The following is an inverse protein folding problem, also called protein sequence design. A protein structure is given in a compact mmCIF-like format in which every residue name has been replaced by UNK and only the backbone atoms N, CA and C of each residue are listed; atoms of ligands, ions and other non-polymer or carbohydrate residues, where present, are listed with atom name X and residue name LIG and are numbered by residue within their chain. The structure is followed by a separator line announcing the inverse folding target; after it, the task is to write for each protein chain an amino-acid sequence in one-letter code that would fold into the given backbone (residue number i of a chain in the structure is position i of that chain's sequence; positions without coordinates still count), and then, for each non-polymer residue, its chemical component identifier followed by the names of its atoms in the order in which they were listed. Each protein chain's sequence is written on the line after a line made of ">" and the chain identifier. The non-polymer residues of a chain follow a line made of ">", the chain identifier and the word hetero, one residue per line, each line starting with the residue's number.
data_IF_984827333203
#
_entry.id   IF_984827333203
#
_cell.length_a   1.000
_cell.length_b   1.000
_cell.length_c   1.000
_cell.angle_alpha   90.00
_cell.angle_beta   90.00
_cell.angle_gamma   90.00
#
_symmetry.space_group_name_H-M   'P 1'
#
loop_
_entity.id
_entity.type
_entity.pdbx_description
1 polymer ?
#
# COMPACT_ATOMS: atom_id res chain seq x y z
N UNK A 1 -48.24 8.69 20.46
CA UNK A 1 -47.04 8.47 20.44
C UNK A 1 -46.69 6.97 19.89
N UNK A 2 -45.64 7.61 18.77
CA UNK A 2 -44.45 7.19 18.26
C UNK A 2 -43.73 7.51 17.22
N UNK A 3 -42.83 8.51 17.84
CA UNK A 3 -41.88 9.16 16.58
C UNK A 3 -40.88 8.67 16.59
N UNK A 4 -40.06 7.30 17.17
CA UNK A 4 -38.91 6.79 16.95
C UNK A 4 -38.42 6.21 16.37
N UNK A 5 -39.34 5.77 15.31
CA UNK A 5 -38.76 4.83 13.87
C UNK A 5 -38.93 4.67 12.47
N UNK A 6 -39.42 6.22 12.29
CA UNK A 6 -39.05 6.85 11.06
C UNK A 6 -37.74 8.16 11.14
N UNK A 7 -36.88 8.51 12.60
CA UNK A 7 -35.79 9.55 12.10
C UNK A 7 -34.67 8.24 11.93
N UNK A 8 -34.37 7.22 11.77
CA UNK A 8 -33.67 6.42 11.33
C UNK A 8 -33.26 6.46 9.42
N UNK A 9 -34.75 7.07 8.72
CA UNK A 9 -35.03 7.17 7.40
C UNK A 9 -35.13 8.73 7.53
N UNK A 10 -34.85 9.33 8.14
CA UNK A 10 -34.35 11.11 7.76
C UNK A 10 -32.97 11.19 7.07
N UNK A 11 -33.08 12.23 5.87
CA UNK A 11 -31.85 12.16 4.96
C UNK A 11 -31.27 13.01 6.08
N UNK A 12 -31.02 13.66 6.73
CA UNK A 12 -30.39 14.20 7.50
C UNK A 12 -29.44 13.47 8.51
N UNK A 13 -29.94 12.45 9.38
CA UNK A 13 -29.50 11.36 10.19
C UNK A 13 -28.99 10.49 9.61
N UNK A 14 -29.31 9.98 8.05
CA UNK A 14 -28.24 9.17 7.00
C UNK A 14 -27.49 9.66 6.10
N UNK A 15 -27.20 10.82 5.87
CA UNK A 15 -26.16 11.78 6.03
C UNK A 15 -25.21 12.03 6.93
N UNK A 16 -25.59 12.40 7.82
CA UNK A 16 -24.70 12.65 9.25
C UNK A 16 -23.69 10.85 9.94
N UNK A 17 -24.94 10.12 9.54
CA UNK A 17 -24.29 8.94 10.26
C UNK A 17 -23.70 8.08 8.55
N UNK A 18 -23.72 8.66 7.89
CA UNK A 18 -23.06 7.72 6.38
C UNK A 18 -22.05 8.78 6.50
N UNK A 19 -21.88 9.73 6.87
CA UNK A 19 -20.57 10.52 6.61
C UNK A 19 -19.36 10.30 7.72
N UNK A 20 -19.73 9.50 9.14
CA UNK A 20 -18.80 8.68 10.07
C UNK A 20 -18.73 7.30 9.36
N UNK A 21 -19.20 6.84 9.05
CA UNK A 21 -19.16 5.50 8.00
C UNK A 21 -18.32 5.97 6.98
N UNK A 22 -18.42 6.39 6.49
CA UNK A 22 -17.40 6.66 4.84
C UNK A 22 -15.61 6.73 5.68
N UNK A 23 -15.86 7.72 6.71
CA UNK A 23 -14.16 7.78 7.05
C UNK A 23 -13.78 6.02 7.76
N UNK A 24 -15.19 5.61 8.12
CA UNK A 24 -14.69 4.24 8.65
C UNK A 24 -13.72 3.11 7.41
N UNK A 25 -14.66 3.73 6.49
CA UNK A 25 -14.76 2.80 5.51
C UNK A 25 -13.12 2.97 4.76
N UNK A 26 -13.03 4.40 4.49
CA UNK A 26 -11.61 4.76 3.72
C UNK A 26 -10.27 4.36 5.03
N UNK A 27 -11.00 4.09 6.28
CA UNK A 27 -9.96 3.59 6.61
C UNK A 27 -9.60 2.40 7.00
N UNK A 28 -10.60 1.56 6.88
CA UNK A 28 -10.48 0.11 6.29
C UNK A 28 -10.13 -0.45 5.33
N UNK A 29 -10.63 0.26 4.43
CA UNK A 29 -9.26 0.23 3.04
C UNK A 29 -7.90 0.22 2.90
N UNK A 30 -7.74 1.54 3.91
CA UNK A 30 -6.13 1.99 3.56
C UNK A 30 -5.02 0.63 5.20
N UNK A 31 -6.46 0.22 6.06
CA UNK A 31 -5.88 -0.52 7.32
C UNK A 31 -5.65 -2.02 6.24
N UNK A 32 -6.22 -2.31 5.36
CA UNK A 32 -6.38 -3.55 4.38
C UNK A 32 -5.16 -3.51 3.36
N UNK A 33 -5.07 -2.44 2.51
CA UNK A 33 -4.06 -2.25 2.01
C UNK A 33 -2.37 -2.40 2.28
N UNK A 34 -2.14 -1.54 3.71
CA UNK A 34 -0.99 -1.52 3.96
C UNK A 34 -0.86 -2.94 4.73
N UNK A 35 -2.01 -3.41 5.35
CA UNK A 35 -1.78 -4.90 5.99
C UNK A 35 -1.79 -5.81 5.68
N UNK A 36 -2.57 -6.24 4.39
CA UNK A 36 -2.29 -7.31 3.66
C UNK A 36 -1.80 -7.21 2.39
N UNK A 37 -1.27 -8.42 2.12
CA UNK A 37 -0.31 -8.50 0.54
C UNK A 37 -1.30 -8.18 -0.55
N UNK A 38 -2.79 -7.84 -0.24
CA UNK A 38 -3.21 -7.45 -1.47
C UNK A 38 -3.69 -6.52 -1.70
N UNK A 39 -2.78 -5.25 -1.37
CA UNK A 39 -2.83 -4.01 -1.27
C UNK A 39 -2.44 -2.92 -3.17
N UNK A 40 -1.89 -3.58 -3.71
CA UNK A 40 -1.37 -3.74 -4.73
C UNK A 40 -2.48 -3.46 -5.57
N UNK A 41 -3.70 -3.66 -4.83
CA UNK A 41 -5.08 -4.09 -5.95
C UNK A 41 -6.10 -2.23 -5.88
N UNK A 42 -5.75 -1.75 -4.18
CA UNK A 42 -6.77 -0.87 -4.42
C UNK A 42 -5.92 0.57 -4.52
N UNK A 43 -6.60 1.56 -5.21
CA UNK A 43 -6.15 2.94 -5.20
C UNK A 43 -6.02 4.13 -4.45
N UNK A 44 -5.42 3.52 -2.93
CA UNK A 44 -5.49 4.14 -1.63
C UNK A 44 -4.47 5.71 -1.86
N UNK A 45 -3.87 5.90 -2.77
CA UNK A 45 -2.93 7.38 -2.57
C UNK A 45 -4.71 8.35 -3.52
N UNK A 46 -5.08 7.92 -4.35
CA UNK A 46 -6.24 8.63 -4.88
C UNK A 46 -7.38 8.58 -3.56
N UNK A 47 -8.34 7.29 -3.06
CA UNK A 47 -8.58 7.46 -1.80
C UNK A 47 -8.41 8.43 -0.75
N UNK A 48 -7.45 8.73 -0.18
CA UNK A 48 -6.46 9.77 0.41
C UNK A 48 -6.84 11.02 0.27
N UNK A 49 -6.52 11.63 -1.31
CA UNK A 49 -6.52 12.52 -1.82
C UNK A 49 -8.16 13.20 -1.92
N UNK A 50 -8.83 12.37 -2.54
CA UNK A 50 -10.76 12.40 -2.36
C UNK A 50 -10.98 12.49 -0.77
N UNK A 51 -10.75 11.67 0.17
CA UNK A 51 -10.82 11.95 1.72
C UNK A 51 -10.56 13.11 1.97
N UNK A 52 -9.10 13.65 1.85
CA UNK A 52 -9.18 14.65 2.00
C UNK A 52 -10.30 16.06 1.19
N UNK A 53 -10.62 15.63 0.28
CA UNK A 53 -11.46 16.72 -0.60
C UNK A 53 -13.12 16.75 0.04
N UNK A 54 -13.01 15.85 0.18
CA UNK A 54 -14.87 15.44 0.65
C UNK A 54 -15.13 15.38 1.78
N UNK A 55 -14.52 14.50 2.56
CA UNK A 55 -14.44 14.15 3.79
C UNK A 55 -15.24 15.28 4.90
N UNK A 56 -14.50 16.53 5.07
CA UNK A 56 -14.76 17.81 6.00
C UNK A 56 -15.90 18.32 5.76
N UNK A 57 -16.49 18.10 4.23
CA UNK A 57 -17.73 18.90 3.73
C UNK A 57 -18.52 18.29 3.92
N UNK A 58 -18.56 16.55 4.36
CA UNK A 58 -19.77 15.40 4.52
C UNK A 58 -19.99 15.43 5.75
N UNK A 59 -18.94 15.34 6.98
CA UNK A 59 -18.77 14.85 8.10
C UNK A 59 -19.03 15.74 9.19
N UNK A 60 -18.36 16.80 8.94
CA UNK A 60 -18.22 17.86 9.66
C UNK A 60 -17.07 17.82 10.61
N UNK A 61 -16.31 16.56 10.47
CA UNK A 61 -15.09 16.38 10.81
C UNK A 61 -14.15 17.41 10.51
N UNK A 62 -13.24 18.06 11.31
CA UNK A 62 -12.04 18.73 11.15
C UNK A 62 -10.98 17.55 10.09
N UNK A 63 -10.43 18.33 9.45
CA UNK A 63 -9.29 17.85 8.50
C UNK A 63 -8.09 17.23 9.37
N UNK A 64 -7.71 17.83 10.61
CA UNK A 64 -6.87 17.47 11.15
C UNK A 64 -7.26 16.01 12.00
N UNK A 65 -8.62 15.42 12.31
CA UNK A 65 -9.18 14.04 12.98
C UNK A 65 -9.56 13.27 11.71
N UNK A 66 -9.46 13.99 10.81
CA UNK A 66 -9.83 12.57 9.58
C UNK A 66 -8.20 12.83 9.19
N UNK A 67 -7.23 13.31 8.97
CA UNK A 67 -5.61 12.92 9.47
C UNK A 67 -5.53 11.97 9.98
N UNK A 68 -5.39 12.35 11.49
CA UNK A 68 -4.84 11.26 12.45
C UNK A 68 -5.73 9.88 12.18
N UNK A 69 -7.13 9.50 11.55
CA UNK A 69 -7.76 8.38 12.28
C UNK A 69 -7.00 7.96 10.81
N UNK A 70 -6.69 8.18 9.80
CA UNK A 70 -6.26 7.50 8.51
C UNK A 70 -4.92 7.09 8.67
N UNK A 71 -3.92 8.36 9.73
CA UNK A 71 -2.43 7.68 9.76
C UNK A 71 -2.61 6.73 10.89
N UNK A 72 -3.84 7.04 11.93
CA UNK A 72 -3.50 5.80 12.62
C UNK A 72 -4.25 4.24 12.11
N UNK A 73 -4.87 4.29 11.02
CA UNK A 73 -5.16 3.25 9.93
C UNK A 73 -3.79 2.14 9.53
N UNK A 74 -3.17 3.27 8.57
CA UNK A 74 -2.40 3.01 7.84
C UNK A 74 -0.97 2.68 8.63
N UNK A 75 -0.48 2.97 10.10
CA UNK A 75 0.46 3.01 10.91
C UNK A 75 -0.28 1.54 11.60
N UNK A 76 -1.48 1.19 11.86
CA UNK A 76 -1.99 -0.40 12.07
C UNK A 76 -2.11 -1.34 10.88
N UNK A 77 -1.94 -0.71 9.90
CA UNK A 77 -1.77 -2.03 9.03
C UNK A 77 -0.75 -2.53 8.81
N UNK A 78 0.22 -1.37 8.48
CA UNK A 78 1.55 -1.78 9.14
C UNK A 78 2.48 -2.36 9.92
N UNK A 79 1.69 -2.24 11.13
CA UNK A 79 1.73 -2.87 12.40
C UNK A 79 1.91 -4.73 11.95
N UNK A 80 0.42 -4.91 11.27
CA UNK A 80 0.40 -6.20 11.40
C UNK A 80 0.71 -6.69 10.29
N UNK A 81 0.81 -5.91 8.97
CA UNK A 81 2.02 -6.73 7.93
C UNK A 81 3.24 -6.80 8.56
N UNK A 82 4.13 -6.65 9.04
CA UNK A 82 5.28 -6.71 10.08
C UNK A 82 5.24 -7.70 10.97
N UNK A 83 3.99 -8.11 12.03
CA UNK A 83 4.01 -9.15 12.90
C UNK A 83 3.63 -10.18 11.98
N UNK A 84 2.83 -10.32 10.44
CA UNK A 84 2.67 -11.35 9.91
C UNK A 84 3.85 -11.85 9.51
N UNK A 85 4.60 -11.13 8.94
CA UNK A 85 6.67 -11.16 8.16
C UNK A 85 6.91 -11.59 9.07
N UNK A 86 7.37 -11.32 10.56
CA UNK A 86 7.86 -12.02 11.77
C UNK A 86 7.51 -12.86 12.15
N UNK A 87 5.92 -13.56 12.12
CA UNK A 87 6.03 -14.53 12.34
C UNK A 87 5.69 -15.52 11.47
N UNK A 88 5.38 -15.31 10.23
CA UNK A 88 5.82 -16.27 8.92
C UNK A 88 6.90 -15.99 8.76
N UNK A 89 7.83 -15.69 9.29
CA UNK A 89 9.26 -15.85 8.54
C UNK A 89 10.33 -17.21 9.43
N UNK A 90 10.14 -17.93 10.27
CA UNK A 90 10.36 -19.04 10.83
C UNK A 90 10.09 -20.31 10.11
N UNK A 91 8.77 -19.78 9.57
CA UNK A 91 7.71 -21.55 8.81
C UNK A 91 8.34 -21.16 7.51
N UNK A 92 8.32 -20.13 7.14
CA UNK A 92 8.75 -19.48 5.23
C UNK A 92 10.53 -20.13 5.40
N UNK A 93 11.42 -19.87 6.19
CA UNK A 93 12.99 -20.31 6.32
C UNK A 93 12.79 -21.91 6.42
N UNK A 94 11.65 -22.32 7.20
CA UNK A 94 11.92 -23.82 7.58
C UNK A 94 11.71 -24.62 6.01
N UNK A 95 11.02 -24.42 5.17
CA UNK A 95 10.50 -24.40 3.20
C UNK A 95 11.62 -24.05 2.75
N UNK A 96 12.28 -25.62 2.80
CA UNK A 96 13.62 -24.75 1.83
C UNK A 96 13.43 -24.46 0.04
N UNK A 97 11.97 -24.62 -0.75
CA UNK A 97 11.62 -24.51 -1.87
C UNK A 97 10.44 -23.35 -2.22
N UNK A 98 10.60 -21.99 -2.20
CA UNK A 98 9.18 -21.59 -2.34
C UNK A 98 9.76 -20.30 -2.90
N UNK A 99 10.12 -20.11 -4.56
CA UNK A 99 10.93 -18.95 -5.09
C UNK A 99 10.46 -17.45 -4.57
N UNK A 100 9.15 -17.31 -3.84
CA UNK A 100 8.92 -15.62 -3.67
C UNK A 100 10.02 -15.69 -2.57
N UNK A 101 10.50 -16.36 -1.51
CA UNK A 101 11.05 -15.81 -0.24
C UNK A 101 12.54 -16.74 -0.26
N UNK A 102 12.66 -17.02 -1.27
CA UNK A 102 14.51 -17.55 -1.13
C UNK A 102 15.65 -16.88 0.26
N UNK A 103 15.99 -17.94 0.65
CA UNK A 103 17.19 -17.04 1.29
C UNK A 103 18.20 -16.09 1.10
N UNK A 104 18.32 -16.15 -0.11
CA UNK A 104 19.09 -14.91 -0.71
C UNK A 104 18.04 -13.91 -0.95
N UNK A 105 16.54 -13.39 -1.28
CA UNK A 105 16.14 -12.32 -0.90
C UNK A 105 16.04 -11.82 0.35
N UNK A 106 16.00 -12.77 1.46
CA UNK A 106 15.95 -12.79 2.70
C UNK A 106 17.67 -11.79 3.19
N UNK A 107 18.77 -12.64 2.76
CA UNK A 107 19.72 -11.83 3.17
C UNK A 107 19.81 -10.24 2.16
N UNK A 108 19.30 -10.26 1.38
CA UNK A 108 19.19 -8.86 -0.04
C UNK A 108 18.62 -8.16 0.88
N UNK A 109 17.07 -8.60 1.33
CA UNK A 109 16.32 -7.77 2.38
C UNK A 109 16.77 -7.53 3.85
N UNK A 110 17.53 -7.77 4.18
CA UNK A 110 18.12 -7.94 5.14
C UNK A 110 19.44 -7.05 4.94
N UNK A 111 19.95 -6.75 3.70
CA UNK A 111 21.31 -5.82 3.55
C UNK A 111 20.43 -4.62 3.32
N UNK A 112 19.57 -4.57 2.85
CA UNK A 112 18.63 -2.93 2.24
C UNK A 112 17.84 -2.71 3.42
N UNK A 113 17.56 -3.17 4.16
CA UNK A 113 17.00 -2.73 5.92
C UNK A 113 18.55 -2.35 6.43
N UNK A 114 19.74 -3.02 6.59
CA UNK A 114 20.79 -2.85 7.03
C UNK A 114 20.92 -1.67 6.69
N UNK A 115 21.40 -1.11 5.26
CA UNK A 115 21.54 -0.16 4.98
C UNK A 115 21.11 1.39 4.66
N UNK A 116 19.58 0.91 4.72
CA UNK A 116 19.01 2.37 4.36
C UNK A 116 18.25 2.49 5.92
N UNK A 117 18.00 1.69 6.44
CA UNK A 117 17.70 1.91 8.53
C UNK A 117 16.10 1.86 8.21
N UNK A 118 15.58 2.63 8.91
CA UNK A 118 14.25 3.07 9.15
C UNK A 118 13.80 3.72 8.23
N UNK A 119 14.75 4.95 7.07
CA UNK A 119 14.64 5.89 6.38
C UNK A 119 13.75 5.19 4.84
N UNK A 120 14.20 3.80 4.89
CA UNK A 120 13.84 2.79 3.64
C UNK A 120 12.50 2.64 4.07
N UNK A 121 11.85 2.41 5.26
CA UNK A 121 10.38 1.96 5.88
C UNK A 121 9.62 3.51 5.65
N UNK A 122 9.92 4.61 5.30
CA UNK A 122 9.49 6.04 5.14
C UNK A 122 9.25 6.01 3.45
N UNK A 123 10.59 5.98 3.07
CA UNK A 123 10.78 5.88 1.47
C UNK A 123 9.41 5.35 1.15
N UNK A 124 9.52 3.38 1.42
CA UNK A 124 8.78 2.53 1.20
C UNK A 124 7.71 2.96 0.86
N UNK A 125 6.74 3.94 1.59
CA UNK A 125 5.22 4.13 1.54
C UNK A 125 5.07 5.24 0.14
N UNK A 126 5.99 6.04 -0.33
CA UNK A 126 5.86 6.52 -1.12
C UNK A 126 5.74 5.80 -2.90
N UNK A 127 6.06 4.53 -3.04
CA UNK A 127 6.21 3.64 -3.54
C UNK A 127 4.83 2.26 -3.50
N UNK A 128 3.94 2.66 -4.58
CA UNK A 128 3.13 1.41 -4.30
C UNK A 128 3.27 0.37 -4.31
N UNK A 129 3.88 -0.60 -5.05
CA UNK A 129 4.61 -1.90 -4.93
C UNK A 129 5.11 -1.97 -4.11
N UNK A 130 5.91 -1.30 -3.49
CA UNK A 130 7.32 -1.37 -1.95
C UNK A 130 6.05 -1.08 -1.11
N UNK A 131 5.45 -0.36 -0.73
CA UNK A 131 4.79 -0.03 0.65
C UNK A 131 3.85 -1.50 0.91
N UNK A 132 3.53 -2.32 0.05
CA UNK A 132 2.56 -3.23 0.25
C UNK A 132 4.03 -4.80 1.07
N UNK A 133 4.79 -4.63 -0.05
CA UNK A 133 5.90 -5.86 0.48
C UNK A 133 6.81 -5.40 1.68
N UNK A 134 6.96 -4.14 2.15
CA UNK A 134 8.01 -3.55 2.86
C UNK A 134 7.63 -3.56 4.41
N UNK A 135 6.45 -3.75 4.81
CA UNK A 135 5.94 -3.97 6.52
C UNK A 135 6.75 -5.85 6.53
N UNK A 136 6.24 -6.71 5.96
CA UNK A 136 6.59 -7.98 5.96
C UNK A 136 7.97 -8.31 5.76
N UNK A 137 8.93 -7.96 4.66
CA UNK A 137 9.55 -7.82 4.63
C UNK A 137 10.77 -7.34 5.85
N UNK A 138 10.63 -6.13 6.13
CA UNK A 138 10.67 -5.93 7.53
C UNK A 138 10.65 -7.09 8.54
N UNK A 139 9.34 -7.43 8.37
CA UNK A 139 9.45 -8.56 9.92
C UNK A 139 10.31 -9.53 9.68
N UNK A 140 10.46 -10.32 8.41
CA UNK A 140 10.75 -11.66 7.70
C UNK A 140 12.59 -11.28 8.11
N UNK A 141 12.99 -10.26 8.07
CA UNK A 141 14.36 -9.73 8.52
C UNK A 141 14.65 -9.52 9.83
N UNK A 142 14.01 -9.94 10.48
CA UNK A 142 13.88 -9.42 12.34
C UNK A 142 14.13 -8.12 12.53
N UNK A 143 13.88 -7.08 11.58
CA UNK A 143 14.08 -5.65 12.28
C UNK A 143 13.88 -5.74 13.38
N UNK A 144 14.53 -4.61 14.26
CA UNK A 144 14.57 -4.50 15.76
C UNK A 144 12.49 -3.01 15.40
N UNK A 145 11.67 -4.43 16.30
CA UNK A 145 10.27 -3.82 16.29
C UNK A 145 10.06 -2.38 16.65
N UNK A 146 10.60 -1.98 17.58
CA UNK A 146 10.47 -0.44 18.07
C UNK A 146 10.98 0.49 16.89
N UNK A 147 12.40 -0.18 16.57
CA UNK A 147 12.99 0.99 15.18
C UNK A 147 11.81 0.93 14.44
N UNK A 148 11.21 0.06 13.72
CA UNK A 148 10.54 -0.38 12.68
C UNK A 148 9.16 0.74 13.15
N UNK A 149 7.84 0.20 14.62
CA UNK A 149 7.36 1.15 14.45
C UNK A 149 7.45 2.23 14.61
N UNK A 150 8.41 2.93 15.14
CA UNK A 150 9.03 4.48 15.17
C UNK A 150 8.86 5.02 13.62
N UNK A 151 9.61 4.56 13.15
CA UNK A 151 9.57 4.70 11.42
C UNK A 151 8.37 4.66 10.71
N UNK A 152 7.41 3.71 11.04
CA UNK A 152 6.46 2.86 10.41
C UNK A 152 5.43 3.90 11.08
N UNK A 153 5.20 4.53 11.55
CA UNK A 153 4.59 5.95 12.30
C UNK A 153 4.76 6.99 12.18
N UNK A 154 5.82 7.27 11.86
CA UNK A 154 6.28 8.47 11.38
C UNK A 154 6.05 8.59 9.21
N UNK A 155 6.28 7.34 8.84
CA UNK A 155 5.82 7.46 7.40
C UNK A 155 4.34 7.43 7.59
N UNK A 156 3.84 6.50 8.35
CA UNK A 156 1.91 6.67 8.23
C UNK A 156 1.56 7.73 7.95
N UNK A 157 2.07 8.95 9.36
CA UNK A 157 1.35 11.02 9.40
C UNK A 157 2.32 11.35 8.20
N UNK A 158 3.44 10.98 7.76
CA UNK A 158 3.77 11.66 6.85
C UNK A 158 2.89 11.68 5.22
N UNK A 159 2.64 10.59 5.18
CA UNK A 159 2.11 9.59 4.11
C UNK A 159 0.67 9.85 3.98
N UNK A 160 -0.14 9.66 5.04
CA UNK A 160 -1.54 9.01 5.58
C UNK A 160 -2.13 10.58 5.33
N UNK A 161 -1.52 11.56 6.57
CA UNK A 161 -1.95 13.12 6.46
C UNK A 161 -1.63 13.91 5.38
N UNK A 162 -0.19 13.45 5.11
CA UNK A 162 0.22 14.75 3.98
C UNK A 162 -0.87 14.28 2.56
N UNK A 163 -1.48 13.03 2.07
CA UNK A 163 -1.95 13.22 0.84
C UNK A 163 -3.31 13.60 1.60
N UNK A 164 -4.00 13.13 2.59
CA UNK A 164 -5.10 13.74 2.84
C UNK A 164 -5.29 15.48 3.13
N UNK A 165 -4.21 15.77 3.37
CA UNK A 165 -4.25 17.31 3.71
C UNK A 165 -3.58 17.77 2.59
N UNK A 166 -3.35 17.27 2.02
CA UNK A 166 -3.03 17.67 -0.12
C UNK A 166 -4.24 18.03 -0.69
N UNK A 167 -5.57 16.60 -0.51
CA UNK A 167 -6.55 16.88 -0.74
C UNK A 167 -7.38 17.79 -0.09
N UNK A 168 -7.02 18.44 0.78
CA UNK A 168 -8.17 19.05 1.50
C UNK A 168 -7.74 20.96 1.28
N UNK A 169 -6.35 20.68 0.61
CA UNK A 169 -5.88 21.99 -0.14
C UNK A 169 -6.22 22.09 -1.56
N UNK A 170 -6.64 20.82 -2.64
CA UNK A 170 -7.41 20.91 -3.39
C UNK A 170 -8.84 21.57 -3.38
N UNK A 171 -9.38 21.26 -2.27
CA UNK A 171 -11.06 21.74 -1.68
C UNK A 171 -10.58 23.23 -2.26
N UNK A 172 -9.49 23.98 -1.76
CA UNK A 172 -9.89 25.27 -1.95
C UNK A 172 -9.49 25.67 -3.45
N UNK A 173 -9.45 24.97 -4.44
CA UNK A 173 -9.36 25.43 -5.80
C UNK A 173 -10.98 25.00 -6.28
N UNK A 174 -11.93 25.59 -6.93
CA UNK A 174 -13.25 25.47 -7.13
C UNK A 174 -13.11 24.77 -8.61
N UNK A 175 -12.24 24.97 -9.43
CA UNK A 175 -11.95 24.04 -10.88
C UNK A 175 -11.69 22.96 -10.83
N UNK A 176 -10.64 22.11 -9.64
CA UNK A 176 -10.07 20.82 -9.00
C UNK A 176 -10.99 20.61 -8.31
N UNK A 177 -12.28 21.34 -7.43
CA UNK A 177 -13.30 20.82 -6.81
C UNK A 177 -13.92 19.80 -7.79
N UNK A 178 -14.70 20.87 -8.78
CA UNK A 178 -15.65 20.58 -9.13
C UNK A 178 -15.35 19.15 -10.17
N UNK A 179 -14.47 19.06 -10.41
CA UNK A 179 -14.10 18.19 -11.60
C UNK A 179 -13.90 17.14 -10.86
N UNK A 180 -13.37 16.58 -9.99
CA UNK A 180 -12.65 15.63 -8.87
C UNK A 180 -14.56 15.21 -8.22
N UNK A 181 -15.10 15.91 -7.84
CA UNK A 181 -16.44 15.74 -7.23
C UNK A 181 -17.98 15.10 -8.36
N UNK A 182 -17.25 15.57 -9.42
CA UNK A 182 -18.49 15.41 -10.46
C UNK A 182 -17.91 13.96 -11.19
N UNK A 183 -16.95 13.86 -11.50
CA UNK A 183 -16.03 12.86 -12.04
C UNK A 183 -15.97 11.51 -10.64
N UNK A 184 -15.96 11.52 -9.82
CA UNK A 184 -15.83 10.89 -8.90
C UNK A 184 -15.81 9.27 -8.82
N UNK A 185 -17.01 8.79 -9.32
CA UNK A 185 -16.84 7.34 -9.79
C UNK A 185 -15.82 7.14 -11.21
N UNK A 186 -15.72 7.60 -12.18
CA UNK A 186 -14.90 7.53 -13.03
C UNK A 186 -13.27 7.54 -12.74
N UNK A 187 -13.09 8.61 -11.93
CA UNK A 187 -11.78 8.87 -11.63
C UNK A 187 -11.48 7.32 -10.44
N UNK A 188 -11.78 7.11 -9.24
CA UNK A 188 -12.03 5.49 -8.55
C UNK A 188 -12.29 4.29 -9.79
N UNK A 189 -12.97 3.99 -10.59
CA UNK A 189 -12.91 3.46 -11.70
C UNK A 189 -11.70 2.94 -12.17
N UNK A 190 -11.29 4.44 -13.07
CA UNK A 190 -9.88 4.79 -13.89
C UNK A 190 -9.10 4.07 -13.08
N UNK A 191 -8.61 3.99 -11.66
CA UNK A 191 -7.94 4.18 -10.84
C UNK A 191 -7.65 2.62 -10.31
N UNK A 192 -8.41 1.90 -10.43
CA UNK A 192 -8.68 0.34 -10.18
C UNK A 192 -8.15 -0.12 -11.33
N UNK A 193 -8.78 0.48 -12.58
CA UNK A 193 -8.45 -0.55 -14.17
C UNK A 193 -7.03 0.03 -14.30
N UNK A 194 -6.12 1.06 -13.76
CA UNK A 194 -5.16 1.65 -14.06
C UNK A 194 -4.18 0.65 -13.37
N UNK A 195 -4.62 -0.31 -12.24
CA UNK A 195 -3.64 -0.93 -10.99
C UNK A 195 -4.14 -2.13 -11.48
N UNK A 196 -5.36 -2.68 -11.56
CA UNK A 196 -5.61 -3.78 -11.70
C UNK A 196 -5.62 -4.42 -13.02
N UNK A 197 -5.44 -4.15 -14.43
CA UNK A 197 -5.25 -4.15 -15.70
C UNK A 197 -3.48 -4.72 -16.12
N UNK A 198 -2.67 -3.83 -15.38
CA UNK A 198 -1.21 -4.25 -15.65
C UNK A 198 -1.05 -5.22 -14.75
N UNK A 199 -1.59 -5.44 -13.37
CA UNK A 199 -1.19 -6.48 -12.42
C UNK A 199 -1.76 -7.89 -12.85
N UNK A 200 -2.99 -7.81 -13.78
CA UNK A 200 -3.82 -8.83 -14.13
C UNK A 200 -3.46 -9.22 -15.10
N UNK A 201 -2.83 -8.34 -16.03
CA UNK A 201 -2.19 -8.97 -17.46
C UNK A 201 -0.42 -9.57 -16.90
N UNK A 202 0.09 -8.82 -16.19
CA UNK A 202 1.33 -9.69 -15.56
C UNK A 202 1.27 -10.74 -14.81
N UNK A 203 0.09 -11.44 -14.17
CA UNK A 203 -0.16 -12.42 -13.43
C UNK A 203 -0.36 -13.45 -14.22
N UNK A 204 -1.36 -13.08 -15.41
CA UNK A 204 -1.97 -14.10 -16.53
C UNK A 204 -1.10 -14.65 -17.78
N UNK A 205 0.42 -13.58 -17.59
CA UNK A 205 1.20 -14.02 -18.51
C UNK A 205 2.29 -14.66 -17.95
N UNK A 206 2.84 -14.26 -16.48
CA UNK A 206 3.40 -14.83 -15.42
C UNK A 206 2.80 -16.53 -15.68
N UNK A 207 1.77 -16.93 -15.11
CA UNK A 207 0.96 -18.02 -15.53
C UNK A 207 0.78 -18.73 -16.44
N UNK A 208 1.31 -17.79 -17.87
CA UNK A 208 1.15 -18.69 -18.72
C UNK A 208 2.51 -19.30 -19.24
N UNK A 209 3.48 -18.62 -18.93
CA UNK A 209 4.96 -18.90 -19.08
C UNK A 209 5.18 -20.43 -18.30
N UNK A 210 4.68 -19.88 -16.97
CA UNK A 210 4.67 -21.14 -15.73
C UNK A 210 4.23 -22.61 -16.45
N UNK A 211 3.07 -22.22 -17.15
CA UNK A 211 2.06 -23.71 -17.73
C UNK A 211 3.19 -23.62 -18.93
N UNK A 212 3.85 -22.98 -19.80
CA UNK A 212 4.77 -23.06 -20.71
C UNK A 212 5.35 -23.90 -20.69
N UNK A 213 6.52 -23.54 -19.91
CA UNK A 213 7.65 -24.25 -19.42
C UNK A 213 7.35 -25.74 -18.81
N UNK A 214 5.86 -25.61 -17.85
CA UNK A 214 5.74 -26.97 -17.45
C UNK A 214 5.10 -28.08 -18.29
N UNK A 215 4.37 -27.36 -19.15
CA UNK A 215 4.38 -28.11 -20.66
C UNK A 215 5.57 -28.58 -21.89
N UNK A 216 6.47 -27.96 -21.82
CA UNK A 216 7.94 -27.84 -22.35
C UNK A 216 8.60 -29.06 -21.66
N UNK A 217 8.49 -29.19 -20.68
CA UNK A 217 9.35 -29.96 -19.73
C UNK A 217 10.56 -29.66 -19.33
N UNK A 218 10.58 -28.53 -19.10
CA UNK A 218 11.48 -27.59 -19.00
C UNK A 218 11.60 -27.68 -17.52
N UNK A 219 12.65 -27.98 -16.56
CA UNK A 219 12.54 -28.03 -14.92
C UNK A 219 12.79 -26.51 -14.71
N UNK A 220 12.05 -25.70 -13.96
CA UNK A 220 12.28 -24.40 -13.53
C UNK A 220 13.93 -24.13 -12.74
N UNK A 221 14.58 -23.50 -13.83
CA UNK A 221 16.01 -23.13 -13.74
C UNK A 221 15.84 -21.59 -12.80
N UNK A 222 15.57 -21.63 -11.72
CA UNK A 222 15.94 -20.62 -10.91
C UNK A 222 16.91 -19.87 -11.18
N UNK A 223 17.66 -19.95 -12.40
CA UNK A 223 18.39 -18.55 -12.04
C UNK A 223 18.37 -17.98 -13.09
N UNK A 224 17.13 -17.59 -13.76
CA UNK A 224 16.70 -16.55 -14.47
C UNK A 224 15.90 -15.68 -14.31
N UNK A 225 15.44 -15.53 -12.89
CA UNK A 225 14.65 -14.71 -12.20
C UNK A 225 15.83 -13.92 -11.37
N UNK A 226 16.78 -14.33 -11.35
CA UNK A 226 18.06 -13.68 -10.48
C UNK A 226 18.38 -12.56 -11.54
N UNK A 227 18.49 -11.27 -11.96
CA UNK A 227 18.87 -10.44 -12.20
C UNK A 227 20.33 -10.60 -12.44
N UNK A 228 20.75 -10.81 -13.51
CA UNK A 228 22.19 -11.39 -13.85
C UNK A 228 23.07 -10.74 -13.14
N UNK A 229 23.77 -11.08 -12.05
CA UNK A 229 25.55 -10.77 -11.56
C UNK A 229 25.73 -9.76 -12.18
N UNK A 230 26.21 -9.36 -13.57
CA UNK A 230 26.77 -9.09 -14.52
C UNK A 230 26.34 -7.76 -14.68
N UNK A 231 24.69 -7.35 -14.59
CA UNK A 231 24.74 -6.13 -14.95
C UNK A 231 24.83 -5.21 -13.51
N UNK A 232 25.35 -5.73 -12.28
CA UNK A 232 25.44 -5.13 -11.29
C UNK A 232 27.10 -4.09 -11.06
N UNK A 233 28.12 -5.06 -11.63
CA UNK A 233 29.68 -5.08 -11.54
C UNK A 233 30.21 -4.05 -12.72
N UNK A 234 28.86 -3.39 -13.52
CA UNK A 234 29.61 -2.35 -14.25
C UNK A 234 29.96 -1.02 -14.01
N UNK A 235 31.06 -0.69 -13.28
CA UNK A 235 32.12 0.39 -12.76
C UNK A 235 31.84 1.52 -14.22
N UNK A 236 31.26 2.72 -14.17
CA UNK A 236 30.63 3.64 -14.66
C UNK A 236 32.33 4.23 -15.66
N UNK A 237 33.29 3.86 -14.55
CA UNK A 237 34.83 4.18 -15.05
C UNK A 237 35.23 3.07 -15.75
N UNK A 238 35.10 2.33 -16.06
CA UNK A 238 35.98 1.23 -16.84
C UNK A 238 35.35 1.19 -18.35
N UNK A 239 34.51 1.77 -19.39
CA UNK A 239 33.71 1.81 -20.46
C UNK A 239 35.16 1.76 -21.35
N UNK A 240 35.51 1.02 -22.62
CA UNK A 240 36.53 1.47 -22.99
C UNK A 240 36.47 2.06 -24.16
N UNK A 241 35.11 2.67 -24.46
CA UNK A 241 34.06 3.27 -25.68
C UNK A 241 33.71 4.71 -24.93
N UNK A 242 34.74 5.40 -24.21
CA UNK A 242 34.80 6.61 -23.80
C UNK A 242 35.96 7.64 -23.72
#
# INVERSE_FOLDING_TARGET
>A
MHPLLFDFLDSTTLIESFGGFALIGICLIIFAETGLLFGFLFPGDTLLVIAGLTLPGITGIDIWWICLAIAFSAFAGGEVGYLIGHKAGPRVFERKDSGIFSRQNVVRTNAFFARFGGLAVIAARFVPIVRTFAPIAAGVGHMDYRKYSFYNAVGAIIWGAGLTWLGNLLNGFPPIRDFVTHYIDYVLLGAVFVTLVPTAIHFLRARKHARDEEAAGVAPDGEDLALAPENFDQDPSNDPRR
#
